data_IF_925881160075
#
_entry.id   IF_925881160075
#
_cell.length_a   1.000
_cell.length_b   1.000
_cell.length_c   1.000
_cell.angle_alpha   90.00
_cell.angle_beta   90.00
_cell.angle_gamma   90.00
#
_symmetry.space_group_name_H-M   'P 1'
#
loop_
_entity.id
_entity.type
_entity.pdbx_description
1 polymer ?
#
# COMPACT_ATOMS: atom_id res chain seq x y z
N UNK A 1 26.65 -2.58 -4.40
CA UNK A 1 26.63 -1.12 -3.37
C UNK A 1 26.34 -0.24 -4.19
N UNK A 2 27.19 -0.08 -5.26
CA UNK A 2 26.72 1.47 -6.14
C UNK A 2 25.54 1.50 -6.59
N UNK A 3 24.63 0.12 -7.39
CA UNK A 3 23.37 0.22 -8.26
C UNK A 3 21.99 0.53 -6.78
N UNK A 4 22.21 0.26 -5.69
CA UNK A 4 21.91 0.48 -4.40
C UNK A 4 21.59 1.72 -4.00
N UNK A 5 22.61 2.71 -4.04
CA UNK A 5 22.81 4.02 -3.76
C UNK A 5 22.04 5.06 -4.70
N UNK A 6 21.83 3.96 -6.25
CA UNK A 6 21.76 5.08 -7.22
C UNK A 6 19.83 5.00 -7.93
N UNK A 7 19.95 3.40 -6.68
CA UNK A 7 18.38 3.20 -7.08
C UNK A 7 17.76 4.10 -5.32
N UNK A 8 18.16 4.50 -4.94
CA UNK A 8 17.84 5.19 -3.40
C UNK A 8 17.78 6.66 -3.67
N UNK A 9 18.78 7.36 -4.61
CA UNK A 9 18.69 8.36 -5.06
C UNK A 9 17.64 8.88 -5.79
N UNK A 10 17.63 7.65 -6.96
CA UNK A 10 16.47 8.58 -7.94
C UNK A 10 14.99 7.68 -7.36
N UNK A 11 14.76 7.13 -6.37
CA UNK A 11 13.64 6.97 -5.78
C UNK A 11 13.15 8.34 -4.87
N UNK A 12 14.42 9.00 -4.37
CA UNK A 12 14.14 10.24 -3.70
C UNK A 12 13.61 11.27 -4.81
N UNK A 13 14.18 11.45 -5.81
CA UNK A 13 14.50 12.24 -6.37
C UNK A 13 12.27 11.98 -7.13
N UNK A 14 12.31 10.99 -7.63
CA UNK A 14 11.05 10.26 -7.85
C UNK A 14 9.88 10.58 -6.83
N UNK A 15 10.09 10.51 -5.42
CA UNK A 15 9.19 10.76 -4.28
C UNK A 15 9.23 12.30 -4.50
N UNK A 16 10.30 13.37 -4.86
CA UNK A 16 10.41 14.63 -5.38
C UNK A 16 9.18 15.64 -5.97
N UNK A 17 9.64 14.77 -7.07
CA UNK A 17 9.03 14.73 -8.61
C UNK A 17 7.47 14.72 -8.47
N UNK A 18 6.31 13.50 -7.91
CA UNK A 18 5.26 13.29 -7.39
C UNK A 18 4.82 14.29 -7.55
N UNK A 19 5.30 15.65 -6.31
CA UNK A 19 4.56 16.21 -6.16
C UNK A 19 4.24 17.36 -6.98
N UNK A 20 5.33 17.18 -8.33
CA UNK A 20 4.88 18.11 -9.51
C UNK A 20 3.88 17.73 -10.57
N UNK A 21 2.77 18.81 -10.63
CA UNK A 21 1.37 18.39 -11.44
C UNK A 21 1.85 18.29 -12.93
N UNK A 22 2.76 18.56 -13.42
CA UNK A 22 2.86 19.46 -14.35
C UNK A 22 3.82 17.94 -15.19
N UNK A 23 4.49 17.70 -14.11
CA UNK A 23 5.58 16.12 -14.43
C UNK A 23 4.50 15.05 -14.48
N UNK A 24 4.06 14.49 -13.35
CA UNK A 24 2.89 13.84 -13.68
C UNK A 24 1.59 13.57 -14.69
N UNK A 25 1.50 14.74 -15.36
CA UNK A 25 0.50 14.81 -16.68
C UNK A 25 1.51 14.08 -17.41
N UNK A 26 2.62 14.02 -18.13
CA UNK A 26 3.33 13.75 -18.72
C UNK A 26 3.75 12.31 -18.85
N UNK A 27 2.76 11.70 -19.95
CA UNK A 27 2.83 9.63 -19.55
C UNK A 27 4.43 9.80 -19.60
N UNK A 28 5.46 9.85 -20.25
CA UNK A 28 6.70 9.77 -19.88
C UNK A 28 7.73 9.43 -18.84
N UNK A 29 7.01 11.12 -18.12
CA UNK A 29 6.74 11.40 -16.41
C UNK A 29 6.63 10.64 -15.97
N UNK A 30 5.62 9.68 -15.76
CA UNK A 30 4.25 8.82 -15.28
C UNK A 30 5.30 7.47 -14.79
N UNK A 31 5.63 7.09 -16.37
CA UNK A 31 6.14 6.03 -16.90
C UNK A 31 7.60 5.79 -15.83
N UNK A 32 8.49 6.81 -16.10
CA UNK A 32 9.69 6.92 -15.66
C UNK A 32 9.57 7.00 -13.95
N UNK A 33 8.42 7.43 -13.51
CA UNK A 33 7.95 7.49 -11.97
C UNK A 33 7.92 6.81 -11.25
N UNK A 34 6.82 5.36 -12.02
CA UNK A 34 6.73 4.24 -11.62
C UNK A 34 7.45 3.65 -11.81
N UNK A 35 8.48 3.15 -12.23
CA UNK A 35 9.62 2.72 -12.86
C UNK A 35 10.68 3.00 -11.52
N UNK A 36 10.60 3.62 -10.88
CA UNK A 36 11.78 4.01 -9.79
C UNK A 36 11.05 3.63 -8.35
N UNK A 37 9.66 4.07 -8.44
CA UNK A 37 8.82 3.25 -7.28
C UNK A 37 8.61 2.03 -6.85
N UNK A 38 8.62 0.86 -8.21
CA UNK A 38 8.39 -0.33 -8.48
C UNK A 38 9.54 -0.99 -8.12
N UNK A 39 10.86 -0.38 -8.73
CA UNK A 39 12.71 -0.92 -8.26
C UNK A 39 12.56 -0.44 -6.94
N UNK A 40 12.11 0.41 -6.37
CA UNK A 40 12.79 0.38 -4.60
C UNK A 40 12.17 -0.67 -3.89
N UNK A 41 10.53 -0.28 -4.31
CA UNK A 41 9.66 -1.81 -3.58
C UNK A 41 9.99 -3.13 -3.96
N UNK A 42 10.73 -3.31 -4.96
CA UNK A 42 11.39 -4.92 -5.25
C UNK A 42 12.58 -5.12 -4.76
N UNK A 43 13.12 -3.64 -4.01
CA UNK A 43 14.59 -4.02 -3.39
C UNK A 43 13.92 -4.36 -1.85
N UNK A 44 12.97 -4.37 -1.52
CA UNK A 44 12.30 -4.51 -0.15
C UNK A 44 12.08 -3.44 0.49
N UNK A 45 12.03 -2.39 0.22
CA UNK A 45 11.97 -0.99 0.77
C UNK A 45 10.36 -0.84 1.16
N UNK A 46 10.26 -0.91 2.64
CA UNK A 46 8.81 -0.81 3.07
C UNK A 46 8.10 0.49 2.62
N UNK A 47 8.76 1.78 2.62
CA UNK A 47 8.08 2.49 2.27
C UNK A 47 7.54 3.36 0.96
N UNK A 48 8.33 2.54 -0.38
CA UNK A 48 8.40 2.62 -1.03
C UNK A 48 7.08 1.40 -1.75
N UNK A 49 7.19 0.02 -1.00
CA UNK A 49 6.01 -0.90 -1.18
C UNK A 49 4.55 -0.05 -0.65
N UNK A 50 4.65 0.53 0.64
CA UNK A 50 3.63 1.25 0.90
C UNK A 50 3.07 2.33 0.01
N UNK A 51 4.02 3.19 -0.81
CA UNK A 51 4.06 4.22 -0.84
C UNK A 51 3.29 3.31 -2.86
N UNK A 52 3.96 3.13 -3.29
CA UNK A 52 3.40 2.21 -4.73
C UNK A 52 2.27 1.38 -4.62
N UNK A 53 2.29 0.72 -3.35
CA UNK A 53 1.13 -0.34 -3.20
C UNK A 53 0.12 0.25 -3.28
N UNK A 54 -0.28 1.70 -2.27
CA UNK A 54 -1.35 2.62 -2.52
C UNK A 54 -1.63 2.83 -3.70
N UNK A 55 -1.26 3.52 -4.47
CA UNK A 55 -0.98 4.02 -5.81
C UNK A 55 -1.57 2.84 -7.09
N UNK A 56 -0.87 2.06 -7.05
CA UNK A 56 -1.70 0.77 -7.70
C UNK A 56 -2.84 0.53 -7.68
N UNK A 57 -3.03 0.08 -6.36
CA UNK A 57 -4.80 -0.36 -5.53
C UNK A 57 -5.33 0.67 -6.14
N UNK A 58 -5.58 1.67 -5.94
CA UNK A 58 -6.36 3.11 -6.36
C UNK A 58 -6.22 3.54 -7.40
N UNK A 59 -5.36 3.42 -7.99
CA UNK A 59 -5.29 4.42 -9.11
C UNK A 59 -4.68 3.36 -10.45
N UNK A 60 -4.31 2.31 -10.16
CA UNK A 60 -3.84 1.41 -11.21
C UNK A 60 -4.37 1.02 -12.52
N UNK A 61 -4.10 1.08 -13.17
CA UNK A 61 -5.20 0.47 -14.13
C UNK A 61 -4.85 -1.11 -15.13
N UNK A 62 -6.17 -1.56 -14.68
CA UNK A 62 -6.53 -2.83 -14.76
C UNK A 62 -6.42 -4.23 -13.69
N UNK A 63 -6.96 -4.80 -13.38
CA UNK A 63 -6.84 -5.52 -12.64
C UNK A 63 -5.59 -6.35 -12.20
N UNK A 64 -4.63 -6.44 -12.59
CA UNK A 64 -3.45 -6.90 -12.44
C UNK A 64 -2.51 -5.99 -11.34
N UNK A 65 -2.55 -4.65 -12.25
CA UNK A 65 -2.08 -3.68 -11.52
C UNK A 65 -2.53 -3.08 -10.20
N UNK A 66 -3.72 -3.32 -9.98
CA UNK A 66 -4.49 -3.11 -8.75
C UNK A 66 -4.28 -4.50 -7.40
N UNK A 67 -4.30 -5.36 -7.87
CA UNK A 67 -4.00 -6.58 -6.98
C UNK A 67 -1.88 -6.73 -6.88
N UNK A 68 -1.64 -6.21 -7.46
CA UNK A 68 -0.47 -6.40 -7.39
C UNK A 68 -0.07 -4.85 -6.58
N UNK A 69 -1.02 -3.87 -5.89
CA UNK A 69 -1.04 -2.48 -5.41
C UNK A 69 -1.20 -3.47 -3.93
N UNK A 70 -2.28 -4.27 -4.10
CA UNK A 70 -2.31 -5.51 -2.44
C UNK A 70 -1.12 -5.74 -1.88
N UNK A 71 -0.54 -6.41 -3.32
CA UNK A 71 0.45 -7.31 -2.55
C UNK A 71 1.66 -6.51 -2.33
N UNK A 72 1.73 -5.52 -2.43
CA UNK A 72 2.98 -4.45 -1.75
C UNK A 72 2.52 -4.05 -0.71
N UNK A 73 1.33 -3.71 -0.77
CA UNK A 73 0.56 -2.82 1.12
C UNK A 73 0.89 -4.21 1.70
N UNK A 74 0.10 -5.39 1.38
CA UNK A 74 0.40 -6.80 2.33
C UNK A 74 1.96 -6.76 2.88
N UNK A 75 3.18 -6.67 2.05
CA UNK A 75 4.45 -6.90 2.29
C UNK A 75 5.01 -5.70 3.39
N UNK A 76 4.48 -4.73 2.91
CA UNK A 76 5.01 -3.17 3.48
C UNK A 76 3.99 -3.35 5.48
N UNK A 77 2.95 -4.18 5.55
CA UNK A 77 1.93 -4.44 6.16
C UNK A 77 2.87 -4.95 7.72
N UNK A 78 2.99 -6.30 6.86
CA UNK A 78 3.95 -7.22 7.85
C UNK A 78 5.50 -6.78 7.92
N UNK A 79 5.60 -6.39 7.34
CA UNK A 79 7.45 -5.41 7.30
C UNK A 79 7.13 -4.22 8.97
N UNK A 80 5.72 -3.95 8.93
CA UNK A 80 5.52 -2.97 9.79
C UNK A 80 4.86 -1.91 10.05
N UNK A 81 4.70 -1.73 8.57
CA UNK A 81 3.83 -0.21 8.15
C UNK A 81 2.45 -0.10 8.48
N UNK A 82 1.99 0.66 9.59
CA UNK A 82 0.66 0.61 10.38
C UNK A 82 -0.39 1.11 8.95
N UNK A 83 0.22 2.52 8.00
CA UNK A 83 -0.44 2.51 7.51
C UNK A 83 -1.04 1.51 6.41
N UNK A 84 -0.23 0.79 5.81
CA UNK A 84 -0.19 -0.21 4.92
C UNK A 84 -0.95 -1.63 5.40
N UNK A 85 -0.74 -1.98 6.84
CA UNK A 85 -1.60 -2.73 7.53
C UNK A 85 -3.43 -2.47 7.45
N UNK A 86 -3.28 -0.67 7.85
CA UNK A 86 -4.72 -0.34 7.50
C UNK A 86 -5.32 -0.62 6.48
N UNK A 87 -4.75 0.08 5.80
CA UNK A 87 -4.96 -0.40 4.10
C UNK A 87 -5.47 -1.22 3.99
N UNK A 88 -4.50 -2.46 4.34
CA UNK A 88 -5.08 -4.19 3.78
C UNK A 88 -6.20 -4.69 4.21
N UNK A 89 -6.11 -4.18 5.81
CA UNK A 89 -7.79 -4.52 6.71
C UNK A 89 -8.76 -4.13 5.99
N UNK A 90 -8.98 -2.78 5.22
CA UNK A 90 -9.70 -2.37 4.95
C UNK A 90 -10.29 -2.56 3.73
N UNK A 91 -9.19 -3.31 2.61
CA UNK A 91 -9.29 -3.98 1.72
C UNK A 91 -9.68 -5.64 1.53
N UNK A 92 -9.49 -6.22 2.65
CA UNK A 92 -9.45 -7.66 3.21
C UNK A 92 -11.06 -7.47 3.64
N UNK A 93 -11.52 -6.50 4.17
CA UNK A 93 -13.02 -6.90 4.76
C UNK A 93 -14.17 -6.39 3.65
N UNK A 94 -13.46 -5.11 2.49
CA UNK A 94 -14.36 -5.19 1.55
C UNK A 94 -14.13 -6.03 0.08
N UNK A 95 -13.34 -6.98 0.27
CA UNK A 95 -13.03 -7.69 -0.97
C UNK A 95 -12.29 -7.43 -2.06
N UNK A 96 -11.78 -7.81 -3.44
CA UNK A 96 -11.42 -7.39 -4.40
C UNK A 96 -12.02 -8.39 -5.08
N UNK A 97 -11.96 -8.19 -6.68
CA UNK A 97 -12.37 -8.91 -7.51
C UNK A 97 -12.33 -10.10 -7.80
N UNK A 98 -10.91 -10.81 -7.32
CA UNK A 98 -10.46 -11.76 -6.84
C UNK A 98 -10.07 -12.85 -5.49
N UNK A 99 -10.47 -12.14 -4.74
CA UNK A 99 -10.49 -12.41 -3.09
C UNK A 99 -11.77 -11.86 -2.80
N UNK A 100 -12.82 -13.05 -2.25
CA UNK A 100 -14.47 -12.47 -1.18
C UNK A 100 -13.76 -11.45 -0.29
N UNK A 101 -14.53 -10.77 0.97
CA UNK A 101 -14.62 -10.44 2.08
C UNK A 101 -14.30 -11.20 2.94
N UNK A 102 -13.18 -11.24 3.95
CA UNK A 102 -12.15 -11.58 4.48
C UNK A 102 -12.47 -10.83 6.19
N UNK A 103 -13.12 -10.65 6.99
CA UNK A 103 -13.39 -9.77 8.38
C UNK A 103 -12.23 -10.53 9.18
N UNK A 104 -12.37 -11.80 8.99
CA UNK A 104 -11.03 -12.05 10.05
C UNK A 104 -9.44 -11.76 9.80
N UNK A 105 -8.83 -11.72 8.04
CA UNK A 105 -8.47 -11.20 7.93
C UNK A 105 -8.07 -9.60 7.79
N UNK A 106 -9.31 -8.90 7.74
CA UNK A 106 -9.28 -7.66 8.05
C UNK A 106 -8.82 -7.23 9.85
N UNK A 107 -9.24 -7.55 10.48
CA UNK A 107 -9.01 -7.63 11.87
C UNK A 107 -7.75 -8.23 12.16
N UNK A 108 -7.29 -9.01 11.54
CA UNK A 108 -5.72 -9.32 12.17
C UNK A 108 -4.87 -8.25 11.24
N UNK A 109 -5.09 -7.44 9.98
CA UNK A 109 -4.25 -6.42 9.57
C UNK A 109 -4.53 -5.04 10.51
N UNK A 110 -6.23 -4.98 11.07
CA UNK A 110 -6.06 -4.03 11.92
C UNK A 110 -5.45 -4.00 12.74
N UNK A 111 -5.57 -5.10 13.57
CA UNK A 111 -4.37 -5.28 14.80
C UNK A 111 -2.82 -5.14 14.87
N UNK A 112 -2.38 -5.37 13.54
CA UNK A 112 -1.06 -4.63 12.95
C UNK A 112 -1.08 -3.66 13.34
N UNK A 113 -2.09 -2.71 12.35
CA UNK A 113 -1.97 -1.09 12.24
C UNK A 113 -2.40 -0.56 13.59
N UNK A 114 -2.74 -1.18 14.64
CA UNK A 114 -3.30 -0.88 16.19
C UNK A 114 -1.72 -0.56 16.86
N UNK A 115 -1.34 -2.09 17.03
CA UNK A 115 0.16 -2.20 17.17
C UNK A 115 1.49 -1.46 16.73
N UNK A 116 0.96 -0.75 15.26
CA UNK A 116 2.32 -0.03 14.87
C UNK A 116 1.78 1.79 15.34
N UNK A 117 0.43 2.07 15.60
CA UNK A 117 0.08 3.21 16.28
C UNK A 117 -1.31 3.85 15.46
N UNK A 118 -1.54 2.68 14.41
CA UNK A 118 -2.72 3.81 13.79
C UNK A 118 -3.57 4.31 14.31
N UNK A 119 -4.12 5.60 14.14
CA UNK A 119 -5.51 5.90 14.96
C UNK A 119 -6.94 5.41 14.23
N UNK A 120 -6.69 5.30 13.26
CA UNK A 120 -8.20 4.73 12.90
C UNK A 120 -8.24 3.19 13.23
N UNK A 121 -7.03 2.67 13.68
CA UNK A 121 -7.16 0.69 13.98
C UNK A 121 -8.39 0.07 14.72
N UNK A 122 -8.10 0.74 15.85
CA UNK A 122 -8.92 0.43 17.29
C UNK A 122 -10.54 0.84 17.01
N UNK A 123 -10.68 1.64 16.13
CA UNK A 123 -12.13 2.11 15.74
C UNK A 123 -12.76 1.08 14.88
N UNK A 124 -12.10 0.71 13.74
CA UNK A 124 -12.53 -0.29 13.28
C UNK A 124 -12.39 -1.79 13.46
N UNK A 125 -11.85 -2.17 14.59
CA UNK A 125 -12.13 -3.60 14.93
C UNK A 125 -13.22 -3.23 16.23
N UNK A 126 -13.25 -2.88 16.62
CA UNK A 126 -14.70 -2.25 17.45
C UNK A 126 -15.30 -2.36 16.81
N UNK A 127 -15.80 -1.60 15.44
CA UNK A 127 -17.30 -1.91 14.71
C UNK A 127 -17.11 -2.86 14.31
N UNK A 128 -15.99 -3.72 13.80
CA UNK A 128 -16.17 -5.01 13.83
C UNK A 128 -16.38 -6.01 14.29
N UNK A 129 -16.14 -5.75 15.41
CA UNK A 129 -16.78 -6.82 16.67
C UNK A 129 -18.49 -7.03 16.99
N UNK A 130 -18.70 -5.37 16.98
CA UNK A 130 -20.50 -5.15 17.37
C UNK A 130 -21.16 -5.31 16.01
N UNK A 131 -20.83 -5.97 14.79
CA UNK A 131 -21.66 -6.29 13.54
C UNK A 131 -21.65 -7.78 13.88
N UNK A 132 -20.50 -8.49 14.53
CA UNK A 132 -21.26 -9.65 14.88
C UNK A 132 -21.69 -10.00 15.99
N UNK A 133 -21.32 -9.28 17.13
CA UNK A 133 -22.14 -9.49 18.01
C UNK A 133 -23.89 -9.15 17.65
N UNK A 134 -24.38 -8.92 16.33
CA UNK A 134 -25.03 -8.35 16.03
C UNK A 134 -26.23 -9.43 15.18
N UNK A 135 -25.37 -10.52 14.77
CA UNK A 135 -25.98 -11.16 13.82
C UNK A 135 -26.34 -12.78 14.91
#
# INVERSE_FOLDING_TARGET
MFLNLKARASYWLARRLFHWSWFVRQPRGWSWLEGQFARMANLGDVGAQSFYGHILTFRGVGLGAREEGVRLLRLAALAGDGKAAYQVGVISLAGTPSKAPDPVEAARFWNMAAKAGHPLAELKLKELASRDAAK
#
